data_IF_851091000151
#
_entry.id   IF_851091000151
#
_cell.length_a   1.000
_cell.length_b   1.000
_cell.length_c   1.000
_cell.angle_alpha   90.00
_cell.angle_beta   90.00
_cell.angle_gamma   90.00
#
_symmetry.space_group_name_H-M   'P 1'
#
loop_
_entity.id
_entity.type
_entity.pdbx_description
1 polymer ?
#
# COMPACT_ATOMS: atom_id res chain seq x y z
N UNK A 1 -8.43 -11.36 17.56
CA UNK A 1 -9.47 -11.54 17.25
C UNK A 1 -10.52 -12.01 18.18
N UNK A 2 -10.52 -12.16 19.27
CA UNK A 2 -11.28 -11.94 20.42
C UNK A 2 -12.32 -11.02 20.67
N UNK A 3 -11.59 -9.17 20.67
CA UNK A 3 -12.04 -8.10 19.98
C UNK A 3 -13.25 -7.92 18.72
N UNK A 4 -12.96 -8.62 18.10
CA UNK A 4 -13.55 -8.86 16.80
C UNK A 4 -14.78 -9.44 16.84
N UNK A 5 -14.37 -11.04 17.09
CA UNK A 5 -15.21 -11.71 17.73
C UNK A 5 -16.70 -11.11 18.76
N UNK A 6 -16.42 -10.13 19.74
CA UNK A 6 -16.97 -9.92 20.90
C UNK A 6 -17.76 -8.72 20.43
N UNK A 7 -17.31 -7.67 19.18
CA UNK A 7 -17.67 -6.68 18.67
C UNK A 7 -19.20 -7.19 17.83
N UNK A 8 -18.64 -8.08 16.77
CA UNK A 8 -19.75 -8.69 15.98
C UNK A 8 -21.01 -10.07 16.83
N UNK A 9 -20.60 -10.31 17.80
CA UNK A 9 -21.40 -11.07 18.31
C UNK A 9 -22.39 -10.28 19.04
N UNK A 10 -22.17 -8.90 19.68
CA UNK A 10 -23.26 -7.79 20.23
C UNK A 10 -23.96 -7.01 19.08
N UNK A 11 -23.63 -7.59 18.00
CA UNK A 11 -24.63 -7.11 16.68
C UNK A 11 -25.58 -7.97 15.76
N UNK A 12 -24.78 -9.25 15.81
CA UNK A 12 -26.03 -10.19 15.03
C UNK A 12 -26.09 -11.51 16.41
N UNK A 13 -27.29 -11.68 15.35
CA UNK A 13 -28.17 -13.37 16.32
C UNK A 13 -27.62 -14.06 15.82
N UNK A 14 -26.60 -14.34 14.43
CA UNK A 14 -25.67 -15.43 13.86
C UNK A 14 -24.33 -15.67 14.12
N UNK A 15 -23.76 -16.92 13.82
CA UNK A 15 -22.00 -16.84 14.45
C UNK A 15 -21.77 -16.38 12.75
N UNK A 16 -20.41 -15.04 13.33
CA UNK A 16 -20.27 -14.35 12.11
C UNK A 16 -19.55 -15.66 11.21
N UNK A 17 -19.63 -15.65 10.03
CA UNK A 17 -18.62 -16.48 9.21
C UNK A 17 -17.20 -16.33 9.15
N UNK A 18 -16.29 -16.82 8.84
CA UNK A 18 -14.66 -16.27 9.25
C UNK A 18 -14.28 -15.09 8.23
N UNK A 19 -15.31 -14.81 7.34
CA UNK A 19 -14.73 -13.72 6.52
C UNK A 19 -15.49 -12.97 7.04
N UNK A 20 -16.46 -12.56 7.72
CA UNK A 20 -16.87 -11.57 8.90
C UNK A 20 -16.11 -10.96 9.63
N UNK A 21 -15.22 -12.37 10.22
CA UNK A 21 -14.20 -11.81 11.65
C UNK A 21 -13.46 -11.69 11.47
N UNK A 22 -12.75 -11.63 9.84
CA UNK A 22 -11.63 -11.54 9.23
C UNK A 22 -11.77 -10.03 9.15
N UNK A 23 -12.74 -9.52 8.56
CA UNK A 23 -13.49 -7.70 7.99
C UNK A 23 -13.13 -7.42 9.61
N UNK A 24 -14.15 -7.77 10.32
CA UNK A 24 -14.16 -6.83 11.50
C UNK A 24 -12.60 -6.45 12.22
N UNK A 25 -11.56 -7.53 12.49
CA UNK A 25 -10.06 -7.82 12.75
C UNK A 25 -9.83 -6.92 11.93
N UNK A 26 -9.54 -6.40 10.29
CA UNK A 26 -8.86 -5.36 9.75
C UNK A 26 -9.93 -4.26 10.16
N UNK A 27 -10.98 -4.00 10.38
CA UNK A 27 -11.29 -2.33 10.13
C UNK A 27 -11.19 -2.43 11.91
N UNK A 28 -10.50 -2.58 12.62
CA UNK A 28 -10.37 -2.50 13.97
C UNK A 28 -8.99 -2.37 14.02
N UNK A 29 -8.15 -2.64 13.27
CA UNK A 29 -6.46 -3.16 12.59
C UNK A 29 -6.42 -1.26 11.98
N UNK A 30 -6.85 -0.81 11.13
CA UNK A 30 -6.90 -0.03 9.95
C UNK A 30 -7.56 1.32 10.83
N UNK A 31 -8.14 1.22 11.97
CA UNK A 31 -8.91 2.15 12.74
C UNK A 31 -7.51 2.58 14.03
N UNK A 32 -7.27 1.85 14.24
CA UNK A 32 -5.43 2.10 15.42
C UNK A 32 -4.67 2.33 14.30
N UNK A 33 -4.53 2.46 13.46
CA UNK A 33 -3.34 2.87 12.71
C UNK A 33 -3.59 3.20 11.03
N UNK A 34 -4.66 4.73 11.05
CA UNK A 34 -5.08 5.16 9.93
C UNK A 34 -4.11 5.24 8.79
N UNK A 35 -4.22 5.10 7.82
CA UNK A 35 -3.45 5.47 6.66
C UNK A 35 -3.59 7.15 6.36
N UNK A 36 -2.33 7.63 6.43
CA UNK A 36 -2.67 8.97 5.86
C UNK A 36 -3.29 9.22 4.37
N UNK A 37 -4.72 10.18 4.54
CA UNK A 37 -5.45 10.81 3.23
C UNK A 37 -4.31 11.38 2.21
N UNK A 38 -4.78 11.26 1.20
CA UNK A 38 -3.85 11.52 -0.30
C UNK A 38 -3.39 12.81 0.35
N UNK A 39 -4.45 13.48 0.59
CA UNK A 39 -4.12 14.99 0.96
C UNK A 39 -2.50 15.28 2.15
N UNK A 40 -3.22 14.67 3.19
CA UNK A 40 -1.71 14.59 4.09
C UNK A 40 -0.23 14.19 3.69
N UNK A 41 -0.40 13.07 2.43
CA UNK A 41 0.34 12.73 2.14
C UNK A 41 0.82 13.41 1.03
N UNK A 42 0.19 14.14 0.33
CA UNK A 42 1.18 15.26 -0.59
C UNK A 42 1.40 16.71 0.37
N UNK A 43 0.48 16.92 1.31
CA UNK A 43 0.95 17.90 2.46
C UNK A 43 3.05 17.65 2.98
N UNK A 44 2.98 16.64 3.34
CA UNK A 44 4.59 16.18 3.92
C UNK A 44 5.35 16.04 2.53
N UNK A 45 4.97 15.64 0.95
CA UNK A 45 5.88 15.69 0.41
C UNK A 45 6.13 17.41 -0.33
N UNK A 46 5.24 18.17 0.11
CA UNK A 46 5.23 19.79 -0.33
C UNK A 46 6.10 20.46 0.85
N UNK A 47 6.28 19.71 2.27
CA UNK A 47 6.88 19.86 3.86
C UNK A 47 8.48 19.75 2.76
N UNK A 48 8.50 18.89 2.21
CA UNK A 48 9.94 17.78 2.32
C UNK A 48 10.40 18.64 1.16
N UNK A 49 9.72 18.85 -0.11
CA UNK A 49 10.76 19.86 -0.85
C UNK A 49 11.04 21.04 -0.96
N UNK A 50 10.01 21.97 0.46
CA UNK A 50 10.21 22.91 0.94
C UNK A 50 11.44 23.04 1.79
N UNK A 51 11.46 21.81 2.87
CA UNK A 51 12.82 21.72 3.74
C UNK A 51 13.78 21.62 2.80
N UNK A 52 14.08 20.85 1.92
CA UNK A 52 15.64 20.05 1.83
C UNK A 52 15.77 20.73 -0.22
N UNK A 53 14.83 20.97 -0.66
CA UNK A 53 15.13 20.84 -2.23
C UNK A 53 15.54 19.65 -2.93
N UNK A 54 15.97 20.48 -4.38
CA UNK A 54 16.23 19.31 -5.06
C UNK A 54 17.22 18.47 -4.81
N UNK A 55 18.78 19.01 -4.04
CA UNK A 55 19.62 18.29 -4.08
C UNK A 55 19.88 17.88 -2.48
N UNK A 56 18.71 17.59 -1.82
CA UNK A 56 18.77 17.16 -0.41
C UNK A 56 18.16 15.73 -0.78
N UNK A 57 18.28 15.21 0.37
CA UNK A 57 17.33 13.66 0.85
C UNK A 57 16.21 13.89 1.49
N UNK A 58 15.06 13.52 0.75
CA UNK A 58 13.49 13.71 1.78
C UNK A 58 13.64 13.02 3.31
N UNK A 59 12.94 13.05 4.35
CA UNK A 59 12.60 12.07 4.96
C UNK A 59 11.15 11.82 5.04
N UNK A 60 10.76 11.32 4.88
CA UNK A 60 9.31 10.99 4.70
C UNK A 60 9.10 9.63 6.12
N UNK A 61 7.74 10.25 7.12
CA UNK A 61 7.12 9.68 8.29
C UNK A 61 6.68 8.45 7.86
N UNK A 62 6.03 8.11 6.01
CA UNK A 62 5.01 7.36 5.74
C UNK A 62 5.69 6.67 4.67
N UNK A 63 5.75 5.41 5.07
CA UNK A 63 6.62 4.14 3.56
C UNK A 63 6.05 4.39 2.54
N UNK A 64 4.71 4.77 2.40
CA UNK A 64 3.88 4.69 1.26
C UNK A 64 4.28 5.89 0.42
N UNK A 65 4.39 7.22 1.35
CA UNK A 65 4.55 8.59 0.71
C UNK A 65 6.02 8.46 -0.31
N UNK A 66 7.38 8.00 0.81
CA UNK A 66 8.15 7.31 0.22
C UNK A 66 8.71 6.54 -1.11
N UNK A 67 7.26 5.77 -1.41
CA UNK A 67 7.91 4.50 -2.38
C UNK A 67 7.42 5.40 -3.75
N UNK A 68 5.87 6.22 -3.41
CA UNK A 68 5.52 7.07 -4.39
C UNK A 68 6.71 8.23 -4.81
N UNK A 69 7.09 8.70 -3.85
CA UNK A 69 8.12 9.64 -4.54
C UNK A 69 9.57 9.42 -5.10
N UNK A 70 9.49 8.07 -4.71
CA UNK A 70 10.95 7.07 -5.61
C UNK A 70 10.54 7.07 -6.63
N UNK A 71 9.45 6.11 -6.98
CA UNK A 71 8.57 6.06 -7.95
C UNK A 71 8.30 7.18 -9.31
N UNK A 72 7.87 7.92 -9.05
CA UNK A 72 7.77 9.88 -9.61
C UNK A 72 9.34 10.11 -9.94
N UNK A 73 9.69 10.37 -8.56
CA UNK A 73 11.50 10.57 -8.62
C UNK A 73 11.42 11.94 -7.99
N UNK A 74 11.88 12.14 -7.10
CA UNK A 74 12.36 13.21 -6.28
C UNK A 74 12.61 14.92 -7.11
N UNK A 75 13.31 14.23 -7.72
CA UNK A 75 14.37 15.72 -8.41
C UNK A 75 13.48 16.34 -9.57
N UNK A 76 12.39 15.46 -10.35
CA UNK A 76 11.01 15.56 -11.27
C UNK A 76 10.47 16.51 -10.04
N UNK A 77 9.51 16.05 -9.01
CA UNK A 77 9.03 16.51 -8.32
C UNK A 77 9.39 18.12 -7.58
N UNK A 78 10.63 17.92 -7.46
CA UNK A 78 11.19 19.55 -6.77
C UNK A 78 11.21 20.82 -7.90
N UNK A 79 11.63 20.19 -9.62
CA UNK A 79 12.29 20.38 -10.72
C UNK A 79 10.67 20.97 -11.44
N UNK A 80 9.69 20.85 -10.73
CA UNK A 80 8.20 20.44 -12.05
C UNK A 80 7.60 21.95 -12.28
N UNK A 81 7.07 22.96 -12.51
CA UNK A 81 6.72 23.73 -13.57
C UNK A 81 5.15 23.82 -13.16
N UNK A 82 4.52 22.64 -12.70
CA UNK A 82 3.24 22.41 -12.97
C UNK A 82 2.77 21.41 -11.77
N UNK A 83 2.64 22.08 -10.84
CA UNK A 83 2.57 21.33 -8.97
C UNK A 83 0.98 20.62 -8.87
N UNK A 84 -0.04 21.50 -10.30
CA UNK A 84 -1.32 20.46 -10.59
C UNK A 84 -1.53 19.10 -10.87
N UNK A 85 -0.47 19.08 -12.34
CA UNK A 85 -0.29 17.67 -12.67
C UNK A 85 0.29 17.18 -11.49
N UNK A 86 1.38 17.19 -11.14
CA UNK A 86 2.29 16.38 -9.55
C UNK A 86 1.47 15.83 -8.69
N UNK A 87 0.46 16.66 -8.02
CA UNK A 87 -0.48 15.95 -6.74
C UNK A 87 -1.03 15.14 -7.87
N UNK A 88 -1.61 15.32 -9.15
CA UNK A 88 -2.54 14.56 -9.74
C UNK A 88 -2.27 12.90 -9.90
N UNK A 89 -1.04 13.09 -10.62
CA UNK A 89 -0.37 11.80 -10.24
C UNK A 89 0.10 11.23 -9.24
N UNK A 90 0.75 12.03 -8.21
CA UNK A 90 1.17 11.29 -7.33
C UNK A 90 -0.40 10.75 -6.32
N UNK A 91 -1.49 11.37 -6.14
CA UNK A 91 -2.28 11.08 -5.85
C UNK A 91 -2.66 9.67 -6.45
N UNK A 92 -3.02 9.60 -7.77
CA UNK A 92 -3.46 8.40 -8.23
C UNK A 92 -2.34 6.99 -8.23
N UNK A 93 -0.76 7.53 -7.82
CA UNK A 93 0.18 6.39 -7.63
C UNK A 93 0.06 6.16 -5.92
N UNK A 94 -0.62 7.00 -5.24
CA UNK A 94 -0.41 7.02 -4.02
C UNK A 94 -2.11 5.83 -3.43
N UNK A 95 -3.25 6.45 -4.35
CA UNK A 95 -4.21 5.30 -3.93
C UNK A 95 -3.95 3.74 -4.45
N UNK A 96 -3.28 3.77 -5.90
CA UNK A 96 -3.14 2.38 -5.98
C UNK A 96 -1.76 1.57 -5.33
N UNK A 97 -1.61 2.38 -4.83
CA UNK A 97 0.03 1.55 -3.43
C UNK A 97 -1.12 1.61 -2.30
N UNK A 98 -1.55 2.43 -1.94
CA UNK A 98 -2.54 1.90 -0.58
C UNK A 98 -3.52 0.76 -0.60
N UNK A 99 -4.08 1.32 -1.60
CA UNK A 99 -5.24 -0.50 -2.04
C UNK A 99 -4.55 -1.40 -2.34
N UNK A 100 -3.77 -1.54 -2.99
CA UNK A 100 -2.51 -2.93 -3.08
C UNK A 100 -2.10 -3.25 -1.79
N UNK A 101 -1.74 -2.27 -0.94
CA UNK A 101 -1.08 -2.48 0.78
C UNK A 101 -2.49 -3.10 1.39
N UNK A 102 -3.24 -2.51 1.37
CA UNK A 102 -5.07 -3.24 2.04
C UNK A 102 -5.32 -4.85 1.47
N UNK A 103 -5.24 -4.80 0.30
CA UNK A 103 -5.35 -6.10 -0.19
C UNK A 103 -4.55 -6.78 -0.19
N UNK A 104 -3.05 -6.77 -0.18
CA UNK A 104 -2.02 -7.83 0.39
C UNK A 104 -2.18 -7.78 1.83
N UNK A 105 -3.04 -7.14 3.05
CA UNK A 105 -3.07 -7.50 4.05
C UNK A 105 -3.96 -8.22 4.77
N UNK A 106 -5.05 -7.94 3.65
CA UNK A 106 -6.61 -9.21 3.86
C UNK A 106 -6.25 -10.32 3.39
N UNK A 107 -4.97 -10.52 2.21
CA UNK A 107 -4.58 -11.78 2.06
C UNK A 107 -4.66 -12.49 3.01
N UNK A 108 -4.84 -14.49 3.60
CA UNK A 108 -4.53 -15.20 4.27
C UNK A 108 -3.14 -15.67 4.27
N UNK A 109 -2.41 -15.48 5.60
CA UNK A 109 -1.50 -15.92 5.47
C UNK A 109 -0.67 -16.99 4.86
N UNK A 110 -1.80 -18.13 5.13
CA UNK A 110 -1.84 -19.48 4.23
C UNK A 110 -1.21 -19.09 2.64
N UNK A 111 -1.99 -18.20 2.47
CA UNK A 111 -2.28 -18.13 0.73
C UNK A 111 -1.14 -17.14 0.43
N UNK A 112 -0.70 -16.57 1.00
CA UNK A 112 0.55 -15.85 1.30
C UNK A 112 2.10 -16.80 1.15
N UNK A 113 2.10 -17.62 2.16
CA UNK A 113 3.20 -18.76 2.38
C UNK A 113 2.83 -19.85 1.20
N UNK A 114 1.52 -20.02 0.51
CA UNK A 114 1.88 -20.74 -0.52
C UNK A 114 2.35 -20.55 -1.86
N UNK A 115 1.86 -18.64 -2.10
CA UNK A 115 2.70 -18.25 -3.17
C UNK A 115 4.39 -18.13 -3.03
N UNK A 116 4.60 -17.69 -1.72
CA UNK A 116 5.62 -17.74 -1.86
C UNK A 116 6.50 -18.82 -2.22
N UNK A 117 6.12 -20.25 -1.38
CA UNK A 117 6.64 -21.39 -2.06
C UNK A 117 6.74 -22.07 -3.41
N UNK A 118 5.57 -21.30 -4.05
CA UNK A 118 5.70 -21.79 -5.04
C UNK A 118 6.57 -20.84 -6.19
N UNK A 119 6.87 -19.65 -5.50
CA UNK A 119 8.02 -18.57 -6.14
C UNK A 119 9.50 -19.18 -5.96
N UNK A 120 9.54 -19.84 -4.66
CA UNK A 120 10.89 -20.24 -4.44
C UNK A 120 11.51 -21.92 -5.12
N UNK A 121 10.65 -22.51 -5.08
CA UNK A 121 9.96 -23.68 -5.80
C UNK A 121 9.88 -23.86 -7.57
N UNK A 122 9.99 -23.10 -8.14
CA UNK A 122 9.88 -22.56 -9.56
C UNK A 122 10.30 -21.35 -10.06
N UNK A 123 11.50 -20.87 -10.17
CA UNK A 123 12.32 -19.36 -10.49
C UNK A 123 12.30 -20.17 -12.16
N UNK A 124 12.16 -21.14 -12.63
CA UNK A 124 12.84 -21.38 -14.06
C UNK A 124 11.67 -21.36 -15.01
N UNK A 125 10.13 -21.58 -14.72
CA UNK A 125 9.27 -21.51 -15.75
C UNK A 125 8.69 -20.15 -15.97
N UNK A 126 9.58 -18.83 -15.78
CA UNK A 126 8.80 -17.76 -15.86
C UNK A 126 9.33 -17.47 -17.51
N UNK A 127 10.72 -17.95 -17.33
CA UNK A 127 12.06 -17.49 -18.42
C UNK A 127 11.71 -18.33 -20.18
N UNK A 128 11.53 -19.72 -19.15
CA UNK A 128 11.42 -20.67 -21.01
C UNK A 128 10.00 -20.02 -21.61
N UNK A 129 9.44 -19.29 -21.62
CA UNK A 129 8.30 -18.40 -22.44
C UNK A 129 8.78 -17.83 -23.60
N UNK A 130 9.97 -17.41 -24.41
CA UNK A 130 10.90 -16.95 -25.14
C UNK A 130 11.40 -17.24 -26.00
N UNK A 131 11.92 -18.48 -26.14
CA UNK A 131 12.89 -19.21 -27.09
C UNK A 131 11.57 -20.59 -28.01
N UNK A 132 11.46 -20.43 -28.67
CA UNK A 132 11.26 -20.94 -29.84
C UNK A 132 10.29 -20.48 -31.04
N UNK A 133 11.10 -19.69 -31.62
CA UNK A 133 10.64 -18.90 -33.33
C UNK A 133 12.05 -18.88 -34.08
N UNK A 134 11.83 -20.19 -34.45
CA UNK A 134 12.54 -20.71 -36.09
C UNK A 134 11.68 -20.99 -36.41
#
# INVERSE_FOLDING_TARGET
LEQAALEHIGRSTFFPAIAELRSAAFDILESANPTPTDYEAWAEVQAEIRRVGHCGQPCFKNPLVKQVVDQLGWRYLCLSENPVADRAHFVQAYQALAERQRQDTRRPQLVTQFIISLKENNPQQLVSGQTEKE
#
